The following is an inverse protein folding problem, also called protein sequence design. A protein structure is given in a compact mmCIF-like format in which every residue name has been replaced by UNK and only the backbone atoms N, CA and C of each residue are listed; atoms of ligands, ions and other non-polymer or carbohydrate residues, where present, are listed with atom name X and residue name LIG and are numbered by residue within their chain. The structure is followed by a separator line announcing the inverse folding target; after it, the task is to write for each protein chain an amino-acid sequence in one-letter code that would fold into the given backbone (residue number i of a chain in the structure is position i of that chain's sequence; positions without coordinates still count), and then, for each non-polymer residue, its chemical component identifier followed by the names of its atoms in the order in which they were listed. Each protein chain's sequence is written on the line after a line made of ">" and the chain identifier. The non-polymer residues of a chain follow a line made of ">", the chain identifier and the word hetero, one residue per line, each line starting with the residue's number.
data_IF_798467691505
#
_entry.id   IF_798467691505
#
_cell.length_a   1.000
_cell.length_b   1.000
_cell.length_c   1.000
_cell.angle_alpha   90.00
_cell.angle_beta   90.00
_cell.angle_gamma   90.00
#
_symmetry.space_group_name_H-M   'P 1'
#
loop_
_entity.id
_entity.type
_entity.pdbx_description
1 polymer ?
#
# COMPACT_ATOMS: atom_id res chain seq x y z
N UNK A 1 -2.40 -17.22 -7.45
CA UNK A 1 -3.74 -17.08 -7.33
C UNK A 1 -4.41 -17.05 -5.90
N UNK A 2 -3.90 -17.89 -4.80
CA UNK A 2 -3.45 -17.67 -3.53
C UNK A 2 -3.11 -16.49 -3.07
N UNK A 3 -2.52 -15.93 -3.21
CA UNK A 3 -2.14 -14.30 -2.96
C UNK A 3 -2.95 -13.25 -2.78
N UNK A 4 -3.36 -13.31 -4.23
CA UNK A 4 -5.12 -12.57 -4.76
C UNK A 4 -6.05 -12.75 -3.52
N UNK A 5 -6.58 -14.26 -3.27
CA UNK A 5 -7.39 -14.14 -2.82
C UNK A 5 -7.51 -14.09 -1.11
N UNK A 6 -6.52 -14.47 -0.88
CA UNK A 6 -6.02 -13.73 0.69
C UNK A 6 -6.10 -12.08 0.52
N UNK A 7 -5.64 -11.34 -0.63
CA UNK A 7 -5.86 -9.88 -0.69
C UNK A 7 -7.14 -9.54 -0.19
N UNK A 8 -8.31 -10.38 -1.22
CA UNK A 8 -9.28 -10.22 -0.87
C UNK A 8 -10.20 -10.47 0.39
N UNK A 9 -9.34 -11.65 1.17
CA UNK A 9 -10.26 -11.91 2.20
C UNK A 9 -9.73 -11.10 3.22
N UNK A 10 -8.31 -10.02 3.12
CA UNK A 10 -8.28 -9.01 3.85
C UNK A 10 -8.87 -7.67 3.64
N UNK A 11 -9.49 -7.21 2.65
CA UNK A 11 -10.31 -6.45 2.37
C UNK A 11 -11.76 -6.77 3.48
N UNK A 12 -11.95 -8.33 3.45
CA UNK A 12 -13.08 -8.61 4.65
C UNK A 12 -12.77 -8.42 6.04
N UNK A 13 -11.26 -8.60 6.40
CA UNK A 13 -11.09 -8.07 7.55
C UNK A 13 -11.34 -6.59 7.90
N UNK A 14 -10.70 -5.48 6.51
CA UNK A 14 -10.73 -3.98 7.22
C UNK A 14 -11.94 -3.75 6.73
N UNK A 15 -12.96 -4.46 6.08
CA UNK A 15 -14.25 -3.77 6.07
C UNK A 15 -15.26 -4.14 7.56
N UNK A 16 -14.92 -5.34 8.29
CA UNK A 16 -15.24 -6.10 9.27
C UNK A 16 -15.32 -4.99 10.09
N UNK A 17 -14.19 -4.02 10.60
CA UNK A 17 -14.05 -2.76 11.04
C UNK A 17 -15.18 -1.82 11.46
N UNK A 18 -16.08 -1.85 12.24
CA UNK A 18 -16.85 -0.31 12.25
C UNK A 18 -16.31 0.95 11.80
N UNK A 19 -15.49 1.01 12.46
CA UNK A 19 -14.81 2.65 11.91
C UNK A 19 -14.43 3.04 10.18
N UNK A 20 -14.35 1.52 10.02
CA UNK A 20 -13.69 2.12 8.50
C UNK A 20 -14.57 1.91 7.67
N UNK A 21 -15.77 0.64 7.97
CA UNK A 21 -17.22 0.85 7.24
C UNK A 21 -17.72 2.11 7.36
N UNK A 22 -18.05 2.68 8.73
CA UNK A 22 -18.69 3.88 8.63
C UNK A 22 -17.95 5.13 8.57
N UNK A 23 -16.87 5.30 8.06
CA UNK A 23 -15.71 6.32 7.53
C UNK A 23 -16.10 6.13 6.02
N UNK A 24 -16.29 4.91 5.60
CA UNK A 24 -16.31 4.36 4.00
C UNK A 24 -17.58 5.18 3.59
N UNK A 25 -18.95 4.64 4.29
CA UNK A 25 -20.10 5.28 4.75
C UNK A 25 -20.33 6.68 4.50
N UNK A 26 -20.16 7.43 5.46
CA UNK A 26 -20.06 8.71 5.87
C UNK A 26 -19.54 9.62 4.96
N UNK A 27 -18.18 9.37 4.77
CA UNK A 27 -16.96 9.92 4.23
C UNK A 27 -16.94 10.24 2.48
N UNK A 28 -15.77 9.00 2.51
CA UNK A 28 -15.81 8.36 0.90
C UNK A 28 -16.06 8.54 0.15
N UNK A 29 -17.85 8.13 0.30
CA UNK A 29 -19.37 7.90 -0.24
C UNK A 29 -18.58 7.22 -1.87
N UNK A 30 -17.26 6.98 -2.42
CA UNK A 30 -17.29 6.20 -3.51
C UNK A 30 -16.44 5.54 -3.90
N UNK A 31 -16.23 4.63 -4.79
CA UNK A 31 -15.05 4.10 -5.37
C UNK A 31 -14.05 4.61 -5.62
N UNK A 32 -12.64 4.44 -6.09
CA UNK A 32 -11.58 4.85 -6.39
C UNK A 32 -11.17 5.66 -8.17
N UNK A 33 -12.09 4.92 -8.72
CA UNK A 33 -12.39 5.60 -10.33
C UNK A 33 -11.62 6.60 -10.79
N UNK A 34 -12.37 7.75 -9.90
CA UNK A 34 -11.63 9.27 -9.73
C UNK A 34 -10.18 9.49 -9.65
N UNK A 35 -9.77 8.89 -8.49
CA UNK A 35 -8.39 8.46 -8.39
C UNK A 35 -7.54 7.85 -9.56
N UNK A 36 -7.80 6.86 -10.58
CA UNK A 36 -7.59 6.04 -11.65
C UNK A 36 -7.70 7.02 -12.74
N UNK A 37 -8.24 7.92 -13.12
CA UNK A 37 -9.27 8.53 -14.31
C UNK A 37 -8.27 9.82 -14.08
N UNK A 38 -8.20 10.52 -12.86
CA UNK A 38 -6.71 11.65 -13.14
C UNK A 38 -5.59 11.49 -13.06
N UNK A 39 -5.38 9.99 -13.00
CA UNK A 39 -3.87 9.86 -12.57
C UNK A 39 -3.72 9.04 -14.34
N UNK A 40 -4.80 8.57 -15.15
CA UNK A 40 -4.62 8.06 -16.78
C UNK A 40 -4.74 9.38 -17.33
N UNK A 41 -5.51 10.32 -16.95
CA UNK A 41 -5.57 11.60 -18.03
C UNK A 41 -4.94 12.52 -17.89
N UNK A 42 -4.61 12.77 -16.57
CA UNK A 42 -3.61 13.92 -16.48
C UNK A 42 -1.94 13.19 -15.78
N UNK A 43 -0.76 14.40 -16.88
CA UNK A 43 0.49 13.69 -17.56
C UNK A 43 0.86 14.47 -16.50
N UNK A 44 0.91 15.87 -15.78
CA UNK A 44 1.20 16.21 -14.91
C UNK A 44 1.36 15.84 -13.41
N UNK A 45 -0.18 15.81 -13.10
CA UNK A 45 -0.64 14.68 -11.67
C UNK A 45 0.01 13.43 -12.05
N UNK A 46 0.42 12.21 -13.26
CA UNK A 46 0.74 11.32 -12.88
C UNK A 46 2.38 11.31 -12.68
N UNK A 47 3.06 12.38 -13.49
CA UNK A 47 4.58 12.65 -13.28
C UNK A 47 4.90 12.91 -11.66
N UNK A 48 4.11 13.44 -11.17
CA UNK A 48 4.04 13.83 -9.69
C UNK A 48 3.95 12.99 -8.89
N UNK A 49 2.69 11.91 -9.26
CA UNK A 49 2.71 11.00 -7.96
C UNK A 49 4.13 9.95 -8.39
N UNK A 50 4.74 9.53 -9.71
CA UNK A 50 5.66 8.66 -9.89
C UNK A 50 7.28 9.09 -9.20
N UNK A 51 6.96 11.00 -9.15
CA UNK A 51 8.14 10.84 -8.40
C UNK A 51 8.31 11.25 -6.76
N UNK A 52 6.73 11.30 -6.20
CA UNK A 52 6.77 11.24 -4.66
C UNK A 52 7.05 9.42 -4.63
N UNK A 53 6.11 8.49 -5.25
CA UNK A 53 6.49 7.06 -5.09
C UNK A 53 7.90 6.59 -5.37
N UNK A 54 8.51 7.27 -6.16
CA UNK A 54 10.56 7.03 -6.20
C UNK A 54 11.11 7.70 -5.07
N UNK A 55 10.62 8.71 -4.38
CA UNK A 55 11.22 9.11 -3.17
C UNK A 55 10.76 8.10 -1.80
N UNK A 56 9.77 7.82 -1.88
CA UNK A 56 9.34 6.82 -1.18
C UNK A 56 10.16 5.55 -1.14
N UNK A 57 10.58 5.31 -2.13
CA UNK A 57 11.18 3.89 -2.62
C UNK A 57 12.63 4.21 -1.96
N UNK A 58 13.61 5.47 -2.57
CA UNK A 58 15.02 5.72 -1.76
C UNK A 58 15.11 6.02 -0.47
N UNK A 59 13.49 6.08 0.35
CA UNK A 59 13.85 6.29 1.39
C UNK A 59 13.58 5.21 2.13
N UNK A 60 13.16 3.90 1.96
CA UNK A 60 12.97 2.47 1.82
C UNK A 60 14.11 1.45 1.60
N UNK A 61 14.80 1.97 0.47
CA UNK A 61 16.42 1.16 0.31
C UNK A 61 17.78 1.88 0.90
N UNK A 62 17.86 3.45 1.19
CA UNK A 62 18.67 3.98 2.19
C UNK A 62 19.04 3.51 3.24
N UNK A 63 20.69 3.29 3.36
CA UNK A 63 20.99 2.69 5.15
C UNK A 63 20.97 3.92 5.72
N UNK A 64 21.15 5.42 5.08
CA UNK A 64 21.49 6.52 5.87
C UNK A 64 20.67 7.21 6.60
N UNK A 65 20.64 7.40 7.47
CA UNK A 65 19.74 8.50 8.06
C UNK A 65 19.24 9.54 7.71
N UNK A 66 20.64 10.06 7.81
CA UNK A 66 20.40 11.70 6.88
C UNK A 66 19.60 11.84 5.81
N UNK A 67 19.85 10.90 4.39
CA UNK A 67 19.24 10.29 3.46
C UNK A 67 18.51 10.25 3.24
N UNK A 68 17.58 9.76 4.43
CA UNK A 68 16.19 8.77 4.56
C UNK A 68 15.66 9.95 4.57
N UNK A 69 16.13 11.15 5.73
CA UNK A 69 15.07 12.06 5.99
C UNK A 69 14.68 12.99 4.92
N UNK A 70 15.74 13.12 4.26
CA UNK A 70 15.59 14.10 3.19
C UNK A 70 14.78 13.78 2.43
N UNK A 71 14.90 12.14 1.97
CA UNK A 71 13.53 11.64 0.83
C UNK A 71 12.25 11.69 1.50
N UNK A 72 12.16 11.52 2.85
CA UNK A 72 11.02 11.84 3.60
C UNK A 72 10.34 13.26 3.61
N UNK A 73 11.07 14.30 3.98
CA UNK A 73 10.82 15.23 3.71
C UNK A 73 10.51 16.32 1.84
N UNK A 74 11.72 15.42 1.01
CA UNK A 74 10.70 15.91 -0.14
C UNK A 74 9.64 15.11 -0.25
N UNK A 75 9.55 14.29 -0.03
CA UNK A 75 8.16 13.25 -0.61
C UNK A 75 7.32 13.97 0.26
N UNK A 76 6.70 14.43 1.12
CA UNK A 76 6.03 14.90 2.12
C UNK A 76 5.88 16.62 1.41
N UNK A 77 6.99 17.18 1.03
CA UNK A 77 6.88 18.48 0.47
C UNK A 77 6.17 18.48 -0.77
N UNK A 78 6.57 17.38 -1.92
CA UNK A 78 6.15 17.20 -3.38
C UNK A 78 4.27 16.78 -3.15
N UNK A 79 4.52 16.05 -2.28
CA UNK A 79 2.91 15.47 -2.20
C UNK A 79 1.75 16.71 -1.49
N UNK A 80 2.28 17.62 -1.02
CA UNK A 80 1.90 19.21 -0.07
C UNK A 80 1.71 19.94 -1.45
N UNK A 81 2.35 20.04 -1.99
CA UNK A 81 2.65 20.71 -3.16
C UNK A 81 1.82 20.64 -4.33
N UNK A 82 1.86 19.01 -4.70
CA UNK A 82 0.60 18.46 -5.46
C UNK A 82 -1.05 18.26 -4.78
N UNK A 83 -0.95 18.29 -3.57
CA UNK A 83 -2.21 18.16 -3.29
C UNK A 83 -2.86 19.94 -3.25
N UNK A 84 -2.02 20.46 -2.72
CA UNK A 84 -2.33 22.22 -2.87
C UNK A 84 -3.05 22.62 -4.14
N UNK A 85 -2.37 22.35 -5.07
CA UNK A 85 -2.64 22.22 -6.59
C UNK A 85 -3.86 21.64 -6.99
N UNK A 86 -4.13 20.69 -6.55
CA UNK A 86 -5.33 20.19 -6.97
C UNK A 86 -6.47 20.29 -6.05
N UNK A 87 -5.90 20.55 -4.72
CA UNK A 87 -7.47 21.07 -3.52
C UNK A 87 -8.38 21.67 -4.08
N UNK A 88 -8.35 22.74 -4.42
CA UNK A 88 -8.85 23.95 -5.04
C UNK A 88 -9.84 23.62 -6.33
N UNK A 89 -9.70 22.29 -6.71
CA UNK A 89 -10.38 21.36 -7.75
C UNK A 89 -11.47 20.67 -6.91
N UNK A 90 -10.39 19.93 -5.98
CA UNK A 90 -10.71 18.14 -5.36
C UNK A 90 -10.76 18.14 -4.56
N UNK A 91 -11.19 19.21 -3.21
CA UNK A 91 -10.52 18.59 -1.99
C UNK A 91 -11.11 16.81 -1.45
N UNK A 92 -12.25 16.74 -1.93
CA UNK A 92 -12.37 14.89 -1.69
C UNK A 92 -11.30 14.20 -2.41
N UNK A 93 -10.89 14.25 -3.22
CA UNK A 93 -9.41 13.55 -3.63
C UNK A 93 -8.32 13.18 -2.78
N UNK A 94 -8.08 14.36 -1.77
CA UNK A 94 -6.99 13.99 -0.94
C UNK A 94 -7.45 13.12 0.26
N UNK A 95 -8.97 12.80 0.46
CA UNK A 95 -9.61 11.98 1.89
C UNK A 95 -9.79 10.71 0.88
N UNK A 96 -9.96 10.57 -0.65
CA UNK A 96 -10.26 9.31 -1.03
C UNK A 96 -8.58 8.48 -1.21
N UNK A 97 -7.99 9.75 -1.44
CA UNK A 97 -5.83 9.21 -1.97
C UNK A 97 -6.00 8.53 -0.61
N UNK A 98 -5.92 9.29 0.69
CA UNK A 98 -5.45 8.55 1.98
C UNK A 98 -6.38 7.60 2.43
N UNK A 99 -7.20 7.20 1.97
CA UNK A 99 -8.12 5.90 2.40
C UNK A 99 -7.81 4.86 1.28
N UNK A 100 -7.63 4.88 0.02
CA UNK A 100 -7.38 3.77 -0.66
C UNK A 100 -5.95 3.75 -0.82
N UNK A 101 -5.17 4.75 0.16
CA UNK A 101 -3.38 3.91 -0.05
C UNK A 101 -3.68 3.03 1.00
N UNK A 102 -4.39 3.12 1.96
CA UNK A 102 -4.50 2.71 3.24
C UNK A 102 -5.02 1.70 3.10
N UNK A 103 -6.45 1.24 2.28
CA UNK A 103 -7.21 -0.04 2.22
C UNK A 103 -5.80 -1.22 1.45
N UNK A 104 -5.72 0.10 0.03
CA UNK A 104 -5.13 -1.19 -0.59
C UNK A 104 -3.65 -1.62 -0.57
N UNK A 105 -3.25 -0.20 0.05
CA UNK A 105 -1.79 -0.68 0.66
C UNK A 105 -1.07 -1.57 1.41
N UNK A 106 -2.14 -1.53 1.85
CA UNK A 106 -1.95 -2.84 3.43
C UNK A 106 -2.17 -3.95 2.94
N UNK A 107 -3.18 -3.89 1.89
CA UNK A 107 -3.50 -5.84 1.33
C UNK A 107 -2.77 -5.71 0.75
N UNK A 108 -1.93 -5.27 0.08
CA UNK A 108 -0.27 -5.44 -0.97
C UNK A 108 0.66 -5.87 0.12
N UNK A 109 0.65 -5.15 1.30
CA UNK A 109 1.50 -5.27 2.45
C UNK A 109 1.70 -6.24 2.52
N UNK A 110 0.44 -6.86 3.00
CA UNK A 110 0.41 -8.63 3.70
C UNK A 110 0.36 -9.85 2.41
N UNK A 111 0.45 -9.29 1.16
CA UNK A 111 0.53 -10.18 -0.18
C UNK A 111 1.87 -10.21 -0.60
N UNK A 112 2.99 -9.27 -0.21
CA UNK A 112 4.15 -9.39 -0.06
C UNK A 112 4.78 -10.05 0.62
N UNK A 113 4.15 -10.30 1.96
CA UNK A 113 4.73 -11.33 3.34
C UNK A 113 4.52 -12.78 2.83
N UNK A 114 2.84 -12.94 2.25
CA UNK A 114 2.17 -14.55 2.66
C UNK A 114 3.23 -15.40 1.63
N UNK A 115 4.05 -15.18 0.92
CA UNK A 115 4.59 -16.39 0.24
C UNK A 115 5.47 -16.94 1.17
N UNK A 116 6.40 -16.24 2.09
CA UNK A 116 7.32 -16.73 3.01
C UNK A 116 6.50 -17.64 4.04
N UNK A 117 5.23 -17.43 4.34
CA UNK A 117 4.54 -18.33 5.19
C UNK A 117 3.96 -19.15 4.17
N UNK A 118 3.52 -19.39 3.18
CA UNK A 118 3.20 -20.34 2.72
C UNK A 118 3.91 -21.83 2.09
N UNK A 119 5.58 -21.23 2.26
CA UNK A 119 6.45 -22.16 2.28
C UNK A 119 6.64 -22.98 3.32
N UNK A 120 6.23 -22.79 4.59
CA UNK A 120 6.25 -23.57 5.88
C UNK A 120 4.44 -24.07 5.88
N UNK A 121 3.87 -24.47 5.26
CA UNK A 121 2.67 -24.88 4.88
C UNK A 121 2.93 -26.64 4.89
N UNK A 122 2.73 -27.09 5.85
CA UNK A 122 2.39 -28.88 5.58
C UNK A 122 1.02 -29.31 4.92
N UNK A 123 1.33 -29.99 4.30
CA UNK A 123 0.16 -30.77 3.58
C UNK A 123 0.13 -31.95 3.43
N UNK A 124 -0.66 -32.66 3.67
CA UNK A 124 -1.07 -34.70 3.37
C UNK A 124 -0.87 -34.98 2.07
N UNK A 125 -0.36 -35.92 1.69
CA UNK A 125 0.37 -36.29 0.32
C UNK A 125 -1.05 -37.01 -0.38
N UNK A 126 -1.89 -37.48 0.30
CA UNK A 126 -3.22 -38.35 -0.33
C UNK A 126 -3.98 -36.54 -0.83
N UNK A 127 -4.14 -35.51 0.15
CA UNK A 127 -4.95 -34.24 -0.76
C UNK A 127 -4.06 -33.43 -1.64
N UNK A 128 -3.03 -33.81 -2.22
CA UNK A 128 -1.96 -33.34 -2.75
C UNK A 128 -2.27 -34.09 -4.20
N UNK A 129 -2.28 -35.36 -4.08
CA UNK A 129 -2.53 -36.28 -5.19
C UNK A 129 -4.01 -35.91 -5.75
N UNK A 130 -4.93 -35.94 -5.15
CA UNK A 130 -6.39 -35.35 -5.29
C UNK A 130 -7.07 -34.36 -6.40
N UNK A 131 -5.47 -33.06 -6.91
CA UNK A 131 -5.50 -32.13 -7.30
C UNK A 131 -3.93 -32.04 -8.13
N UNK A 132 -4.73 -32.32 -9.47
CA UNK A 132 -3.67 -32.26 -9.94
C UNK A 132 -3.11 -30.69 -10.76
N UNK A 133 -4.05 -29.48 -10.11
CA UNK A 133 -3.20 -28.25 -9.91
C UNK A 133 -3.04 -28.00 -9.34
N UNK A 134 -2.45 -29.07 -8.15
CA UNK A 134 -2.04 -27.82 -6.64
C UNK A 134 -0.94 -28.46 -6.80
N UNK A 135 0.46 -27.08 -6.88
CA UNK A 135 1.63 -27.56 -7.53
C UNK A 135 2.44 -27.51 -6.11
N UNK A 136 1.48 -27.48 -4.84
CA UNK A 136 2.46 -27.64 -3.56
C UNK A 136 3.23 -26.59 -3.09
N UNK A 137 2.58 -25.41 -3.21
CA UNK A 137 3.23 -24.59 -3.26
C UNK A 137 4.75 -23.98 -3.77
N UNK A 138 5.68 -24.97 -4.94
CA UNK A 138 6.71 -24.77 -5.53
C UNK A 138 6.94 -24.00 -5.90
N UNK A 139 6.26 -23.07 -6.58
CA UNK A 139 6.42 -21.62 -7.04
C UNK A 139 6.87 -20.77 -5.90
N UNK A 140 6.46 -20.67 -4.81
CA UNK A 140 7.08 -19.86 -3.50
C UNK A 140 8.30 -20.25 -2.85
N UNK A 141 8.33 -21.76 -2.90
CA UNK A 141 9.17 -22.34 -2.64
C UNK A 141 10.65 -22.43 -2.97
N UNK A 142 11.10 -21.68 -4.19
CA UNK A 142 12.11 -21.07 -5.02
C UNK A 142 12.78 -19.60 -4.54
N UNK A 143 11.62 -18.79 -3.77
CA UNK A 143 11.54 -17.41 -3.95
C UNK A 143 11.55 -16.83 -2.34
N UNK A 144 13.06 -16.62 -1.59
CA UNK A 144 13.33 -16.73 -0.82
C UNK A 144 13.33 -14.69 -0.54
N UNK A 145 13.35 -14.38 -1.63
CA UNK A 145 12.83 -12.62 -1.28
C UNK A 145 11.61 -11.86 -2.39
N UNK A 146 10.35 -12.37 -2.18
CA UNK A 146 9.42 -11.67 -2.61
C UNK A 146 9.17 -10.41 -2.27
N UNK A 147 9.66 -9.82 -1.02
CA UNK A 147 9.67 -8.69 -1.19
C UNK A 147 9.90 -7.60 -2.11
N UNK A 148 10.69 -7.77 -3.40
CA UNK A 148 11.37 -7.22 -4.22
C UNK A 148 11.40 -8.12 -5.21
N UNK A 149 10.61 -9.24 -5.56
CA UNK A 149 10.68 -9.63 -7.18
C UNK A 149 10.42 -8.87 -8.20
N UNK A 150 11.04 -8.59 -9.28
CA UNK A 150 10.87 -7.74 -10.06
C UNK A 150 9.47 -7.51 -10.65
N UNK A 151 8.50 -8.61 -10.42
CA UNK A 151 7.46 -8.85 -10.67
C UNK A 151 6.73 -8.76 -10.03
N UNK A 152 6.54 -8.60 -9.01
CA UNK A 152 5.43 -8.20 -7.71
C UNK A 152 5.56 -6.50 -7.73
N UNK A 153 6.59 -5.95 -7.77
CA UNK A 153 7.01 -4.30 -7.57
C UNK A 153 6.53 -4.14 -8.93
N UNK A 154 6.81 -4.70 -10.47
CA UNK A 154 6.00 -4.33 -11.42
C UNK A 154 4.47 -4.10 -11.60
N UNK A 155 4.08 -5.11 -11.10
CA UNK A 155 2.19 -5.31 -11.04
C UNK A 155 1.57 -4.51 -10.31
N UNK A 156 2.19 -3.75 -8.92
CA UNK A 156 2.21 -3.02 -7.32
C UNK A 156 2.08 -1.56 -8.64
N UNK A 157 2.91 -1.77 -9.49
CA UNK A 157 3.46 -0.54 -10.20
C UNK A 157 2.92 -0.61 -11.85
N UNK A 158 2.47 -1.47 -12.42
CA UNK A 158 1.78 -1.88 -13.55
C UNK A 158 0.38 -1.66 -13.64
N UNK A 159 -0.70 -0.45 -13.32
CA UNK A 159 -1.72 -0.17 -13.03
C UNK A 159 -1.79 1.17 -13.20
N UNK A 160 -2.92 1.88 -13.24
CA UNK A 160 -3.63 3.26 -13.30
C UNK A 160 -4.15 3.53 -11.91
N UNK A 161 -3.78 2.50 -10.84
CA UNK A 161 -4.44 2.50 -9.03
C UNK A 161 -2.97 3.12 -8.57
N UNK A 162 -2.15 3.97 -8.64
CA UNK A 162 -1.38 4.35 -8.07
C UNK A 162 -1.16 3.90 -6.66
N UNK A 163 -2.29 4.07 -6.27
CA UNK A 163 -2.30 4.06 -4.35
C UNK A 163 -2.30 2.89 -3.87
N UNK A 164 -2.58 1.87 -4.85
CA UNK A 164 -1.65 0.99 -4.49
C UNK A 164 -0.01 0.69 -3.91
N UNK A 165 0.83 1.81 -5.10
CA UNK A 165 2.08 1.26 -5.07
C UNK A 165 2.27 2.00 -3.78
N UNK A 166 2.01 3.69 -3.87
CA UNK A 166 2.06 4.54 -3.02
C UNK A 166 1.64 4.12 -1.59
N UNK A 167 0.66 3.52 -1.28
CA UNK A 167 0.20 2.48 -0.06
C UNK A 167 0.78 1.78 0.13
N UNK A 168 1.51 0.76 -0.56
CA UNK A 168 2.18 -0.42 -0.03
C UNK A 168 3.64 0.03 0.60
N UNK A 169 4.38 1.43 -0.25
CA UNK A 169 5.98 1.55 0.18
C UNK A 169 5.18 2.76 1.27
N UNK A 170 4.25 3.53 1.65
CA UNK A 170 4.30 3.91 3.13
C UNK A 170 4.47 2.84 4.41
N UNK A 171 3.59 1.95 3.98
CA UNK A 171 3.63 0.77 4.92
C UNK A 171 5.02 0.29 5.22
N UNK A 172 5.82 -0.16 4.01
CA UNK A 172 6.99 -0.63 4.10
C UNK A 172 7.99 0.37 4.61
N UNK A 173 7.88 2.03 4.80
CA UNK A 173 8.56 3.07 5.16
C UNK A 173 8.28 3.38 6.66
N UNK A 174 7.31 3.06 6.97
CA UNK A 174 6.66 3.28 8.54
C UNK A 174 6.97 1.91 9.24
N UNK A 175 7.17 0.86 8.49
CA UNK A 175 7.43 -0.37 9.36
C UNK A 175 8.73 -0.39 9.40
N UNK A 176 10.04 0.35 8.81
CA UNK A 176 11.24 0.44 8.53
C UNK A 176 11.70 1.56 9.95
N UNK A 177 10.92 2.55 10.08
CA UNK A 177 10.51 4.11 11.03
C UNK A 177 10.16 2.92 12.06
N UNK A 178 9.86 1.94 12.39
CA UNK A 178 9.39 1.54 13.54
C UNK A 178 7.91 2.16 14.15
N UNK A 179 7.26 2.64 13.36
CA UNK A 179 6.08 3.69 13.59
C UNK A 179 4.79 2.90 13.24
N UNK A 180 4.59 2.55 14.71
CA UNK A 180 2.98 1.86 14.82
C UNK A 180 1.95 2.09 13.90
N UNK A 181 1.69 1.61 12.75
CA UNK A 181 0.59 2.39 12.44
C UNK A 181 -0.81 0.82 12.28
N UNK A 182 -0.24 -0.17 12.37
CA UNK A 182 -1.38 -1.39 12.39
C UNK A 182 -2.08 -1.32 13.68
N UNK A 183 -2.02 -0.76 14.73
CA UNK A 183 -3.23 -0.12 15.70
C UNK A 183 -4.04 0.29 15.78
N UNK A 184 -3.67 1.00 14.39
CA UNK A 184 -4.09 3.05 14.51
C UNK A 184 -5.14 2.91 13.39
N UNK A 185 -4.54 2.70 12.06
CA UNK A 185 -5.21 2.63 11.16
C UNK A 185 -6.34 2.17 10.48
N UNK A 186 -6.97 1.16 11.25
CA UNK A 186 -8.25 0.20 11.28
C UNK A 186 -9.34 1.07 11.89
N UNK A 187 -8.99 0.98 13.17
CA UNK A 187 -9.86 2.22 14.01
C UNK A 187 -9.80 3.65 14.61
N UNK A 188 -8.93 4.16 13.63
CA UNK A 188 -8.40 5.88 13.36
C UNK A 188 -9.02 5.85 12.04
N UNK A 189 -9.93 5.66 10.72
CA UNK A 189 -9.47 5.30 9.27
C UNK A 189 -9.36 7.10 9.12
N UNK A 190 -9.13 7.94 9.31
CA UNK A 190 -9.48 9.79 9.63
C UNK A 190 -7.37 9.20 9.50
N UNK A 191 -7.64 9.13 10.12
CA UNK A 191 -5.63 8.61 10.75
C UNK A 191 -5.13 7.49 9.98
N UNK A 192 -4.74 8.08 8.55
CA UNK A 192 -3.64 7.74 7.41
C UNK A 192 -2.90 7.21 7.34
N UNK A 193 -1.59 6.39 6.68
CA UNK A 193 -0.83 6.07 6.71
C UNK A 193 0.24 7.75 6.30
N UNK A 194 -0.58 8.23 5.52
CA UNK A 194 0.48 9.57 5.08
C UNK A 194 0.50 10.62 6.30
N UNK A 195 -0.83 10.62 7.44
CA UNK A 195 -0.35 11.61 8.43
C UNK A 195 0.26 11.11 10.08
N UNK A 196 0.70 9.83 10.18
CA UNK A 196 0.84 8.96 10.60
C UNK A 196 2.74 9.13 10.25
N UNK A 197 2.82 8.93 9.25
CA UNK A 197 4.26 9.89 8.74
C UNK A 197 4.76 11.18 9.28
N UNK A 198 3.52 12.03 8.82
CA UNK A 198 4.01 13.42 9.24
C UNK A 198 3.86 13.48 10.40
N UNK A 199 3.11 12.67 11.49
CA UNK A 199 2.77 13.12 13.02
C UNK A 199 4.55 13.06 13.48
N UNK A 200 4.95 11.71 12.90
CA UNK A 200 6.45 11.01 13.66
C UNK A 200 7.85 11.72 13.38
N UNK A 201 7.58 12.79 12.22
CA UNK A 201 8.40 13.98 11.60
C UNK A 201 8.58 15.02 13.00
N UNK A 202 7.23 15.33 13.21
CA UNK A 202 7.02 16.69 14.10
C UNK A 202 7.06 16.11 15.77
N UNK A 203 7.85 14.72 16.09
CA UNK A 203 7.90 14.29 17.68
C UNK A 203 9.62 14.71 17.74
N UNK A 204 10.04 14.54 16.40
CA UNK A 204 11.93 15.08 16.74
C UNK A 204 12.27 16.61 16.11
#
# INVERSE_FOLDING_TARGET
>A
WLQLVLHEYFHSFQFKQDAVFEYLASTIQSNSDSLRIIYETNDDFRKKINSENKLLKLAIQTTDPDSQLNYIRQFIHDRENRRNQYSRELNRLIIQENFWETIEGTARYIEAYLPEKFNQISFDSESAAADSLFNNFAHYQSQTDIELSDTFIKRTEAGNSYFYATGFNLCRLLDKLKIDYKSIVFNNPEKSLYHLLCESLNKH
#
